data_IF_081441072512
#
_entry.id   IF_081441072512
#
_cell.length_a   1.000
_cell.length_b   1.000
_cell.length_c   1.000
_cell.angle_alpha   90.00
_cell.angle_beta   90.00
_cell.angle_gamma   90.00
#
_symmetry.space_group_name_H-M   'P 1'
#
loop_
_entity.id
_entity.type
_entity.pdbx_description
1 polymer ?
#
# COMPACT_ATOMS: atom_id res chain seq x y z
N UNK A 1 -0.58 21.45 6.16
CA UNK A 1 -0.33 20.60 7.29
C UNK A 1 0.01 21.68 8.44
N UNK A 2 -0.77 21.55 9.29
CA UNK A 2 -0.10 22.23 10.51
C UNK A 2 0.34 21.21 11.98
N UNK A 3 1.12 21.41 12.74
CA UNK A 3 1.64 20.55 13.37
C UNK A 3 0.81 21.21 14.99
N UNK A 4 1.21 20.76 15.85
CA UNK A 4 0.71 20.69 17.27
C UNK A 4 1.16 20.35 18.10
N UNK A 5 2.39 21.24 18.29
CA UNK A 5 4.54 20.50 19.52
C UNK A 5 3.54 20.04 20.89
N UNK A 6 2.70 20.81 21.51
CA UNK A 6 1.94 20.85 23.09
C UNK A 6 1.51 19.25 22.50
N UNK A 7 1.01 18.87 21.50
CA UNK A 7 0.02 17.43 21.47
C UNK A 7 0.64 16.52 20.40
N UNK A 8 2.36 17.16 20.12
CA UNK A 8 2.84 15.71 19.74
C UNK A 8 2.42 15.17 18.16
N UNK A 9 0.72 16.11 17.77
CA UNK A 9 0.11 16.02 16.47
C UNK A 9 0.34 16.35 15.32
N UNK A 10 -0.27 16.25 14.33
CA UNK A 10 -0.50 16.78 12.96
C UNK A 10 -2.08 17.05 12.24
N UNK A 11 -2.78 18.06 11.77
CA UNK A 11 -3.26 18.10 11.11
C UNK A 11 -3.26 18.09 9.55
N UNK A 12 -3.68 18.10 8.83
CA UNK A 12 -3.70 17.99 7.42
C UNK A 12 -4.65 17.61 6.93
N UNK A 13 -4.96 18.49 5.27
CA UNK A 13 -6.06 18.38 4.62
C UNK A 13 -5.38 18.38 2.91
N UNK A 14 -4.58 17.43 2.85
CA UNK A 14 -4.10 17.21 1.98
C UNK A 14 -5.17 16.68 0.53
N UNK A 15 -5.81 15.86 0.89
CA UNK A 15 -6.72 15.23 -0.01
C UNK A 15 -6.07 14.55 -1.37
N UNK A 16 -5.03 12.92 -1.19
CA UNK A 16 -4.77 12.44 -1.75
C UNK A 16 -3.88 13.68 -3.30
N UNK A 17 -2.61 14.10 -2.65
CA UNK A 17 -2.12 15.07 -3.61
C UNK A 17 -0.96 14.24 -4.30
N UNK A 18 -1.63 13.00 -5.24
CA UNK A 18 -0.88 12.09 -5.77
C UNK A 18 -0.24 12.50 -7.15
N UNK A 19 1.06 12.06 -7.79
CA UNK A 19 0.63 12.68 -9.30
C UNK A 19 0.04 11.44 -10.30
N UNK A 20 -0.05 10.69 -9.41
CA UNK A 20 -1.49 9.78 -9.97
C UNK A 20 -0.35 8.43 -10.78
N UNK A 21 -0.95 7.37 -11.03
CA UNK A 21 -0.28 6.03 -11.03
C UNK A 21 0.76 5.74 -12.09
N UNK A 22 0.97 6.61 -13.17
CA UNK A 22 1.88 6.98 -13.96
C UNK A 22 3.07 6.81 -13.67
N UNK A 23 3.06 8.47 -12.98
CA UNK A 23 4.48 8.73 -12.64
C UNK A 23 4.67 7.89 -11.31
N UNK A 24 4.15 7.53 -10.59
CA UNK A 24 4.34 6.58 -9.40
C UNK A 24 5.10 5.40 -10.02
N UNK A 25 4.06 4.06 -11.42
CA UNK A 25 4.98 3.18 -11.99
C UNK A 25 6.13 3.23 -12.90
N UNK A 26 6.28 4.56 -13.49
CA UNK A 26 7.83 5.06 -13.39
C UNK A 26 8.76 4.98 -12.71
N UNK A 27 8.65 5.68 -11.71
CA UNK A 27 9.67 5.68 -10.16
C UNK A 27 9.74 4.39 -9.88
N UNK A 28 8.78 3.25 -9.75
CA UNK A 28 9.26 1.62 -9.49
C UNK A 28 10.15 1.47 -10.30
N UNK A 29 9.48 1.12 -11.71
CA UNK A 29 10.50 0.74 -12.78
C UNK A 29 12.08 1.20 -12.90
N UNK A 30 12.10 2.50 -12.56
CA UNK A 30 13.59 3.10 -12.53
C UNK A 30 14.44 2.49 -10.98
N UNK A 31 13.31 2.37 -10.07
CA UNK A 31 14.15 1.86 -8.77
C UNK A 31 14.76 0.58 -9.25
N UNK A 32 14.12 -0.18 -9.91
CA UNK A 32 14.54 -1.69 -10.10
C UNK A 32 15.41 -1.56 -10.80
N UNK A 33 15.31 -0.78 -12.00
CA UNK A 33 16.58 -0.66 -12.86
C UNK A 33 17.95 -0.24 -12.65
N UNK A 34 17.65 0.97 -11.64
CA UNK A 34 19.07 0.97 -10.79
C UNK A 34 19.84 0.51 -9.99
N UNK A 35 18.51 -0.56 -9.10
CA UNK A 35 18.91 -1.31 -8.05
C UNK A 35 19.51 -2.70 -8.56
N UNK A 36 19.15 -3.26 -10.13
CA UNK A 36 19.96 -4.10 -10.85
C UNK A 36 21.31 -3.71 -11.35
N UNK A 37 21.51 -2.65 -11.71
CA UNK A 37 22.34 -1.82 -11.99
C UNK A 37 23.78 -1.76 -11.01
N UNK A 38 23.42 -1.37 -9.64
CA UNK A 38 24.68 -1.03 -8.82
C UNK A 38 24.92 -2.59 -8.21
N UNK A 39 23.35 -3.50 -7.97
CA UNK A 39 24.36 -5.01 -7.68
C UNK A 39 25.15 -5.65 -8.43
N UNK A 40 25.24 -5.42 -9.78
CA UNK A 40 26.20 -6.09 -11.01
C UNK A 40 27.08 -5.44 -10.49
N UNK A 41 27.38 -4.06 -10.63
CA UNK A 41 29.07 -3.53 -10.48
C UNK A 41 29.81 -3.64 -8.61
N UNK A 42 28.43 -3.90 -7.82
CA UNK A 42 29.16 -4.33 -6.61
C UNK A 42 29.24 -5.70 -5.89
N UNK A 43 28.71 -6.72 -7.29
CA UNK A 43 29.00 -8.08 -6.49
C UNK A 43 30.76 -8.50 -6.62
N UNK A 44 31.42 -8.56 -5.26
CA UNK A 44 32.76 -9.13 -5.26
C UNK A 44 32.69 -10.56 -6.29
N UNK A 45 33.85 -10.65 -7.31
CA UNK A 45 34.14 -11.52 -8.07
C UNK A 45 34.15 -13.02 -7.05
N UNK A 46 34.18 -13.12 -6.30
CA UNK A 46 34.14 -13.94 -4.97
C UNK A 46 33.11 -14.46 -4.27
N UNK A 47 32.00 -13.73 -4.54
CA UNK A 47 29.79 -13.66 -3.96
C UNK A 47 29.66 -15.10 -4.43
N UNK A 48 29.08 -15.90 -3.91
CA UNK A 48 28.35 -16.99 -4.27
C UNK A 48 27.70 -17.02 -5.23
N UNK A 49 27.31 -17.44 -6.50
CA UNK A 49 26.06 -17.33 -7.39
C UNK A 49 24.71 -17.57 -6.36
N UNK A 50 24.79 -18.17 -5.33
CA UNK A 50 23.31 -18.65 -4.70
C UNK A 50 23.34 -18.06 -2.91
N UNK A 51 23.49 -16.08 -3.68
CA UNK A 51 23.40 -14.74 -2.07
C UNK A 51 21.64 -15.20 -2.39
N UNK A 52 20.59 -16.18 -1.34
CA UNK A 52 19.64 -16.85 -1.81
C UNK A 52 18.38 -15.27 -1.27
N UNK A 53 19.00 -14.07 -0.91
CA UNK A 53 17.89 -12.84 0.05
C UNK A 53 16.66 -13.33 -1.02
N UNK A 54 15.79 -13.17 -1.24
CA UNK A 54 14.60 -13.12 -2.24
C UNK A 54 14.76 -11.51 -1.63
N UNK A 55 15.04 -10.67 -2.26
CA UNK A 55 15.12 -9.24 -2.45
C UNK A 55 13.34 -9.29 -2.67
N UNK A 56 12.59 -8.95 -1.47
CA UNK A 56 11.19 -8.04 -1.38
C UNK A 56 11.02 -6.78 -2.34
N UNK A 57 10.00 -6.67 -2.58
CA UNK A 57 9.91 -5.74 -3.71
C UNK A 57 10.27 -4.16 -3.22
N UNK A 58 10.88 -3.77 -2.02
CA UNK A 58 11.59 -2.90 -1.53
C UNK A 58 12.66 -2.57 -1.95
N UNK A 59 13.28 -4.05 -2.45
CA UNK A 59 14.58 -3.77 -2.93
C UNK A 59 15.77 -3.16 -2.10
N UNK A 60 15.23 -3.11 -0.64
CA UNK A 60 15.89 -3.01 0.69
C UNK A 60 16.34 -3.83 1.61
N UNK A 61 17.33 -4.01 2.10
CA UNK A 61 17.63 -5.19 2.89
C UNK A 61 16.62 -5.37 4.13
N UNK A 62 15.80 -6.53 4.71
CA UNK A 62 14.92 -6.51 5.53
C UNK A 62 13.86 -5.62 5.79
N UNK A 63 13.31 -4.74 4.29
CA UNK A 63 12.10 -4.34 4.26
C UNK A 63 10.88 -4.23 3.32
N UNK A 64 10.04 -4.09 3.79
CA UNK A 64 8.91 -4.46 2.45
C UNK A 64 8.77 -3.07 1.77
N UNK A 65 7.88 -3.15 1.03
CA UNK A 65 7.12 -2.18 -0.26
C UNK A 65 5.84 -2.61 -0.38
N UNK A 66 4.90 -1.45 0.50
CA UNK A 66 3.74 -1.52 0.45
C UNK A 66 3.29 -0.22 -0.40
N UNK A 67 2.19 -0.95 -1.41
CA UNK A 67 1.55 0.41 -2.09
C UNK A 67 0.42 0.45 -1.68
N UNK A 68 0.06 2.01 -1.33
CA UNK A 68 -1.52 2.51 -1.09
C UNK A 68 -2.02 3.05 -1.60
N UNK A 69 -3.21 2.65 -2.26
CA UNK A 69 -3.93 2.95 -3.22
C UNK A 69 -5.12 4.19 -2.48
N UNK A 70 -5.99 4.86 -3.16
CA UNK A 70 -6.62 5.98 -2.51
C UNK A 70 -7.56 6.08 -4.10
N UNK A 71 -8.41 6.83 -3.70
CA UNK A 71 -9.82 6.77 -4.78
C UNK A 71 -9.60 8.67 -5.39
N UNK A 72 -9.63 8.83 -6.44
CA UNK A 72 -9.20 10.16 -7.36
C UNK A 72 -10.59 10.84 -6.67
N UNK A 73 -10.40 12.41 -6.50
CA UNK A 73 -11.51 13.17 -6.00
C UNK A 73 -12.63 13.26 -6.95
N UNK A 74 -12.38 13.26 -8.19
CA UNK A 74 -13.34 14.01 -9.23
C UNK A 74 -14.05 12.14 -10.13
N UNK A 75 -13.94 11.41 -9.12
CA UNK A 75 -14.78 10.11 -9.20
C UNK A 75 -15.83 9.92 -8.07
N UNK A 76 -17.16 9.15 -8.73
CA UNK A 76 -18.36 8.56 -7.76
C UNK A 76 -17.89 8.63 -7.03
N UNK A 77 -18.34 8.27 -5.84
CA UNK A 77 -18.23 7.82 -4.27
C UNK A 77 -18.43 6.19 -4.04
N UNK A 78 -19.02 5.67 -4.81
CA UNK A 78 -19.20 4.51 -5.10
C UNK A 78 -18.33 3.92 -6.31
N UNK A 79 -17.53 5.00 -7.18
CA UNK A 79 -16.40 4.24 -8.09
C UNK A 79 -14.93 3.45 -7.50
N UNK A 80 -15.34 2.21 -7.62
CA UNK A 80 -14.43 1.08 -7.08
C UNK A 80 -13.23 1.05 -8.20
N UNK A 81 -13.43 1.80 -9.60
CA UNK A 81 -12.50 1.38 -10.94
C UNK A 81 -10.95 1.52 -10.15
N UNK A 82 -10.63 2.75 -9.58
CA UNK A 82 -9.61 3.39 -9.40
C UNK A 82 -8.92 2.72 -8.42
N UNK A 83 -9.61 1.92 -7.24
CA UNK A 83 -8.68 1.16 -6.92
C UNK A 83 -8.53 -0.54 -7.57
N UNK A 84 -9.05 -0.61 -8.69
CA UNK A 84 -8.93 -2.04 -9.40
C UNK A 84 -7.87 -1.74 -10.27
N UNK A 85 -8.03 -0.05 -10.74
CA UNK A 85 -6.45 -0.20 -11.60
C UNK A 85 -5.69 0.22 -10.68
N UNK A 86 -5.49 0.45 -9.36
CA UNK A 86 -4.54 0.35 -8.54
C UNK A 86 -3.85 -1.06 -8.16
N UNK A 87 -4.64 -1.53 -8.00
CA UNK A 87 -4.19 -3.11 -7.70
C UNK A 87 -3.81 -4.01 -9.12
N UNK A 88 -4.17 -3.75 -10.03
CA UNK A 88 -3.32 -4.04 -11.60
C UNK A 88 -2.22 -3.83 -11.67
N UNK A 89 -2.20 -2.75 -11.92
CA UNK A 89 -0.93 -1.87 -12.07
C UNK A 89 0.43 -2.23 -11.40
N UNK A 90 -0.55 -1.84 -9.97
CA UNK A 90 0.54 -2.17 -8.44
C UNK A 90 0.87 -3.27 -8.40
N UNK A 91 0.47 -4.60 -8.45
CA UNK A 91 0.42 -5.76 -7.40
C UNK A 91 1.64 -6.12 -7.93
N UNK A 92 2.64 -6.75 -9.52
CA UNK A 92 3.53 -7.11 -9.42
C UNK A 92 4.65 -6.21 -8.89
N UNK A 93 4.60 -5.15 -8.76
CA UNK A 93 5.75 -3.86 -7.61
C UNK A 93 5.64 -3.89 -6.41
N UNK A 94 4.29 -4.70 -5.41
CA UNK A 94 4.00 -4.47 -4.49
C UNK A 94 4.57 -5.86 -3.39
N UNK A 95 4.86 -5.60 -2.09
CA UNK A 95 4.84 -7.06 -1.08
C UNK A 95 3.48 -6.95 -0.89
N UNK A 96 2.42 -6.12 -0.38
CA UNK A 96 1.47 -5.73 -0.08
C UNK A 96 0.44 -5.07 -0.95
N UNK A 97 -0.86 -4.44 -0.72
CA UNK A 97 -1.64 -3.43 -1.41
C UNK A 97 -1.82 -3.46 -0.02
N UNK A 98 -2.76 -1.86 0.00
CA UNK A 98 -3.63 -0.80 1.09
C UNK A 98 -4.75 -0.36 0.25
N UNK A 99 -6.19 -0.83 0.06
CA UNK A 99 -6.99 0.16 -0.13
C UNK A 99 -7.63 0.97 1.03
N UNK A 100 -7.51 2.23 0.54
CA UNK A 100 -7.29 3.54 1.71
C UNK A 100 -8.65 4.19 1.54
N UNK A 101 -9.51 3.55 2.27
CA UNK A 101 -10.78 4.09 2.22
C UNK A 101 -11.24 4.98 3.33
N UNK A 102 -10.30 5.43 4.05
CA UNK A 102 -10.11 6.03 5.67
C UNK A 102 -10.17 7.20 5.49
N UNK A 103 -9.63 7.93 4.61
CA UNK A 103 -9.17 9.98 4.18
C UNK A 103 -10.58 10.49 4.57
N UNK A 104 -10.18 11.30 5.72
CA UNK A 104 -11.43 12.09 5.89
C UNK A 104 -11.10 13.79 5.33
N UNK A 105 -10.35 13.81 4.42
CA UNK A 105 -10.14 14.82 3.37
C UNK A 105 -10.29 14.33 1.48
N UNK A 106 -10.78 13.38 1.48
CA UNK A 106 -11.64 12.83 0.44
C UNK A 106 -13.21 12.35 0.85
N UNK A 107 -14.03 13.74 0.31
CA UNK A 107 -15.76 13.68 0.43
C UNK A 107 -16.24 12.14 0.15
N UNK A 108 -17.23 11.79 0.64
CA UNK A 108 -17.73 11.00 0.40
C UNK A 108 -17.03 9.22 0.77
N UNK A 109 -15.51 9.43 0.82
CA UNK A 109 -14.66 8.12 0.89
C UNK A 109 -15.25 7.35 2.08
N UNK A 110 -14.86 8.07 2.97
CA UNK A 110 -15.56 7.31 4.39
C UNK A 110 -16.97 6.52 4.47
N UNK A 111 -17.43 6.58 3.30
CA UNK A 111 -18.95 6.15 3.26
C UNK A 111 -19.15 4.67 2.89
N UNK A 112 -17.16 4.41 2.39
CA UNK A 112 -16.90 2.86 1.15
C UNK A 112 -16.77 1.71 2.75
N UNK A 113 -17.01 2.58 4.03
CA UNK A 113 -16.72 1.72 5.42
C UNK A 113 -17.82 0.99 5.82
N UNK A 114 -19.21 1.48 4.98
CA UNK A 114 -20.70 0.59 5.59
C UNK A 114 -20.33 -0.94 4.55
N UNK A 115 -21.14 -1.75 5.31
CA UNK A 115 -21.03 -2.87 5.25
C UNK A 115 -21.07 -3.43 3.49
N UNK A 116 -22.07 -2.99 3.40
CA UNK A 116 -22.69 -3.27 1.79
C UNK A 116 -21.08 -2.55 0.45
N UNK A 117 -21.30 -1.58 0.87
CA UNK A 117 -20.18 -0.70 -0.13
C UNK A 117 -18.86 -1.69 0.07
N UNK A 118 -18.22 -1.67 1.25
CA UNK A 118 -17.32 -2.78 1.70
C UNK A 118 -16.87 -4.12 0.82
N UNK A 119 -18.09 -4.62 1.31
CA UNK A 119 -18.30 -5.67 0.49
C UNK A 119 -18.18 -6.02 -1.17
N UNK A 120 -18.68 -4.83 -1.53
CA UNK A 120 -18.77 -5.03 -3.07
C UNK A 120 -17.33 -4.76 -3.24
N UNK A 121 -16.23 -3.46 -2.88
CA UNK A 121 -15.45 -3.18 -3.19
C UNK A 121 -14.53 -4.03 -3.30
N UNK A 122 -13.97 -4.91 -1.77
CA UNK A 122 -13.49 -5.86 -1.79
C UNK A 122 -13.23 -7.07 -2.65
N UNK A 123 -14.78 -7.44 -2.83
CA UNK A 123 -15.06 -8.48 -4.25
C UNK A 123 -14.58 -8.44 -5.40
N UNK A 124 -14.68 -7.14 -5.94
CA UNK A 124 -14.33 -6.25 -7.04
C UNK A 124 -12.91 -6.36 -7.29
N UNK A 125 -12.33 -5.62 -6.08
CA UNK A 125 -10.26 -5.82 -6.47
C UNK A 125 -9.99 -7.14 -6.25
N UNK A 126 -10.24 -8.16 -5.46
CA UNK A 126 -9.81 -9.40 -4.99
C UNK A 126 -10.16 -10.05 -6.42
N UNK A 127 -11.33 -10.08 -6.86
CA UNK A 127 -11.12 -10.80 -8.42
C UNK A 127 -10.27 -10.35 -9.75
N UNK A 128 -10.06 -9.03 -9.14
CA UNK A 128 -9.00 -8.67 -10.06
C UNK A 128 -7.62 -9.19 -9.80
N UNK A 129 -6.80 -9.06 -8.90
CA UNK A 129 -5.94 -9.36 -8.01
C UNK A 129 -5.66 -11.08 -8.46
N UNK A 130 -6.63 -11.51 -9.04
CA UNK A 130 -6.30 -13.18 -9.23
C UNK A 130 -5.73 -13.25 -10.62
N UNK A 131 -5.82 -12.08 -11.43
CA UNK A 131 -5.59 -12.10 -12.96
C UNK A 131 -3.82 -12.24 -13.12
N UNK A 132 -3.16 -11.50 -11.94
CA UNK A 132 -1.99 -11.48 -12.02
C UNK A 132 -0.66 -12.49 -12.66
N UNK A 133 -2.08 -14.20 -12.54
CA UNK A 133 -0.70 -15.04 -13.43
C UNK A 133 -0.73 -15.03 -14.50
N UNK A 134 -0.05 -15.12 -15.55
CA UNK A 134 0.39 -15.98 -16.59
C UNK A 134 0.50 -14.47 -17.55
N UNK A 135 1.83 -14.60 -18.05
CA UNK A 135 2.08 -13.60 -19.63
C UNK A 135 2.34 -14.86 -20.25
N UNK A 136 0.85 -15.43 -21.07
CA UNK A 136 1.27 -16.12 -22.20
C UNK A 136 2.11 -17.52 -22.28
N UNK A 137 1.28 -18.64 -22.41
CA UNK A 137 1.98 -20.01 -23.69
C UNK A 137 1.54 -19.21 -24.93
N UNK A 138 2.44 -18.14 -25.40
CA UNK A 138 2.54 -17.82 -26.58
C UNK A 138 4.10 -17.92 -26.77
N UNK A 139 4.91 -18.61 -27.41
CA UNK A 139 6.43 -18.68 -27.58
C UNK A 139 6.61 -17.27 -28.09
N UNK A 140 7.48 -16.85 -27.41
CA UNK A 140 7.95 -15.51 -27.42
C UNK A 140 9.50 -15.75 -27.86
N UNK A 141 10.62 -15.68 -28.55
CA UNK A 141 11.53 -15.91 -29.13
C UNK A 141 12.63 -15.91 -27.82
N UNK A 142 13.73 -16.99 -28.11
CA UNK A 142 14.67 -17.28 -26.67
C UNK A 142 15.66 -15.85 -26.28
N UNK A 143 15.29 -14.85 -26.59
CA UNK A 143 16.20 -13.58 -26.60
C UNK A 143 15.95 -12.49 -25.51
N UNK A 144 14.77 -13.21 -24.76
CA UNK A 144 14.58 -11.96 -23.98
C UNK A 144 13.97 -11.92 -22.26
N UNK A 145 14.82 -13.54 -21.92
CA UNK A 145 14.47 -13.82 -20.60
C UNK A 145 15.65 -13.49 -19.64
N UNK A 146 15.19 -12.53 -18.35
CA UNK A 146 15.90 -12.00 -17.45
C UNK A 146 14.57 -12.84 -16.28
N UNK A 147 14.44 -14.14 -16.04
CA UNK A 147 13.19 -14.10 -15.01
C UNK A 147 14.35 -14.39 -13.64
N UNK A 148 14.38 -13.54 -12.77
CA UNK A 148 14.26 -13.49 -11.81
C UNK A 148 13.13 -13.92 -10.72
N UNK A 149 13.94 -15.70 -10.72
CA UNK A 149 13.29 -16.71 -9.66
C UNK A 149 14.00 -16.28 -8.48
N UNK A 150 13.47 -15.77 -7.36
CA UNK A 150 14.55 -15.96 -6.25
C UNK A 150 13.40 -16.64 -5.01
N UNK A 151 13.49 -17.30 -4.44
CA UNK A 151 12.98 -18.06 -2.99
C UNK A 151 14.13 -17.46 -2.42
N UNK A 152 13.38 -17.69 -1.00
CA UNK A 152 13.65 -18.00 0.28
C UNK A 152 14.25 -16.61 1.76
N UNK A 153 13.35 -16.08 2.15
CA UNK A 153 13.35 -15.42 3.35
C UNK A 153 12.45 -16.40 4.43
N UNK A 154 12.94 -16.55 5.75
CA UNK A 154 12.84 -18.05 6.54
C UNK A 154 11.53 -18.84 6.11
N UNK A 155 11.61 -20.13 7.21
CA UNK A 155 11.04 -21.04 6.31
C UNK A 155 9.21 -20.95 6.64
N UNK A 156 8.50 -20.45 7.92
CA UNK A 156 7.81 -20.26 8.22
C UNK A 156 6.68 -19.17 7.23
N UNK A 157 7.32 -17.83 7.28
CA UNK A 157 6.80 -16.67 6.49
C UNK A 157 6.79 -17.05 5.23
N UNK A 158 7.86 -17.59 4.67
CA UNK A 158 8.16 -18.04 2.79
C UNK A 158 7.34 -19.20 2.81
N UNK A 159 7.51 -20.14 3.24
CA UNK A 159 6.53 -21.22 2.98
C UNK A 159 4.88 -20.65 2.78
N UNK A 160 4.64 -20.35 3.55
CA UNK A 160 4.13 -19.50 3.54
C UNK A 160 3.00 -18.69 1.96
N UNK A 161 4.20 -17.92 2.12
CA UNK A 161 4.12 -16.75 1.01
C UNK A 161 4.16 -17.38 -0.40
N UNK A 162 5.09 -18.19 -0.88
CA UNK A 162 5.39 -19.41 -1.38
C UNK A 162 4.35 -19.86 -1.84
N UNK A 163 3.41 -20.28 -0.98
CA UNK A 163 2.12 -20.96 -1.39
C UNK A 163 1.47 -20.14 -1.66
N UNK A 164 1.08 -18.95 -1.38
CA UNK A 164 0.31 -17.90 -2.00
C UNK A 164 1.18 -17.21 -3.42
N UNK A 165 0.89 -18.74 -4.32
CA UNK A 165 0.64 -18.16 -5.80
C UNK A 165 -0.74 -17.31 -5.99
N UNK A 166 -0.66 -16.09 -6.87
CA UNK A 166 -1.02 -15.32 -7.27
C UNK A 166 -1.52 -13.74 -7.04
N UNK A 167 -0.84 -13.29 -5.84
CA UNK A 167 -1.43 -12.18 -5.74
C UNK A 167 -0.90 -11.77 -4.99
N UNK A 168 -0.73 -10.37 -4.33
CA UNK A 168 0.09 -9.47 -2.86
C UNK A 168 -1.08 -9.62 -2.03
N UNK A 169 -1.23 -9.55 -0.75
CA UNK A 169 -1.63 -9.48 0.69
C UNK A 169 -2.66 -8.16 -0.04
N UNK A 170 -3.82 -8.38 0.10
CA UNK A 170 -4.54 -7.04 0.38
C UNK A 170 -5.58 -6.49 1.73
N UNK A 171 -4.39 -5.34 2.22
CA UNK A 171 -5.11 -4.56 3.01
C UNK A 171 -6.19 -3.81 3.16
N UNK A 172 -7.26 -3.60 3.94
CA UNK A 172 -8.01 -2.33 3.98
C UNK A 172 -7.56 -1.10 5.24
N UNK A 173 -7.93 0.04 4.92
CA UNK A 173 -7.50 0.66 5.88
C UNK A 173 -8.59 1.80 6.61
N UNK A 174 -8.48 1.15 7.48
CA UNK A 174 -10.09 2.30 8.12
C UNK A 174 -10.33 3.21 9.04
N UNK A 175 -10.72 4.37 8.99
CA UNK A 175 -10.91 5.64 10.12
C UNK A 175 -11.32 4.80 11.54
N UNK A 176 -10.68 5.62 12.56
CA UNK A 176 -11.07 5.56 13.29
C UNK A 176 -12.52 6.17 14.16
N UNK A 177 -12.78 6.83 13.28
CA UNK A 177 -14.55 7.70 14.10
C UNK A 177 -15.22 6.43 13.18
N UNK A 178 -15.63 5.30 14.05
CA UNK A 178 -16.67 4.21 14.07
C UNK A 178 -17.19 3.97 15.06
N UNK A 179 -18.65 4.01 14.93
CA UNK A 179 -19.51 2.50 15.90
C UNK A 179 -18.91 1.59 16.16
N UNK A 180 -19.05 0.85 17.35
CA UNK A 180 -18.86 -0.96 17.52
C UNK A 180 -19.51 -1.62 16.80
N UNK A 181 -20.95 -1.03 15.93
CA UNK A 181 -21.23 -1.90 14.94
C UNK A 181 -20.83 -1.69 13.91
N UNK A 182 -20.39 -0.73 13.50
CA UNK A 182 -19.50 -0.50 12.09
C UNK A 182 -18.09 -1.46 12.03
N UNK A 183 -17.72 -1.43 13.06
CA UNK A 183 -16.31 -2.42 13.59
C UNK A 183 -16.86 -3.38 13.32
N UNK A 184 -18.28 -4.03 14.31
CA UNK A 184 -18.08 -5.31 13.83
C UNK A 184 -18.32 -5.79 12.35
N UNK A 185 -19.55 -4.82 11.74
CA UNK A 185 -19.59 -5.05 10.18
C UNK A 185 -18.82 -5.38 9.64
N UNK A 186 -17.24 -4.33 9.67
CA UNK A 186 -16.20 -4.82 8.82
C UNK A 186 -15.24 -5.79 9.08
N UNK A 187 -15.38 -6.14 10.37
CA UNK A 187 -15.17 -7.29 11.10
C UNK A 187 -15.26 -8.59 10.09
N UNK A 188 -17.02 -8.67 10.03
CA UNK A 188 -17.77 -9.35 9.44
C UNK A 188 -16.99 -9.63 7.47
N UNK A 189 -17.42 -8.62 7.18
CA UNK A 189 -17.22 -8.46 6.39
C UNK A 189 -15.83 -8.62 5.60
N UNK A 190 -14.69 -8.74 6.49
CA UNK A 190 -13.09 -9.34 5.97
C UNK A 190 -12.64 -10.80 6.45
N UNK A 191 -13.80 -10.82 7.57
CA UNK A 191 -13.84 -12.91 7.27
C UNK A 191 -14.23 -13.27 6.00
N UNK A 192 -15.20 -12.82 5.46
CA UNK A 192 -16.85 -13.29 4.34
C UNK A 192 -15.82 -12.94 2.95
N UNK A 193 -14.62 -12.01 2.83
CA UNK A 193 -14.08 -11.49 1.60
C UNK A 193 -12.59 -12.29 1.78
N UNK A 194 -11.96 -12.65 2.84
CA UNK A 194 -11.27 -13.14 3.31
C UNK A 194 -10.08 -11.94 2.73
N UNK A 195 -10.21 -10.65 3.76
CA UNK A 195 -8.81 -10.05 3.04
C UNK A 195 -7.95 -10.11 4.04
N UNK A 196 -6.75 -10.01 3.29
CA UNK A 196 -5.82 -10.49 4.12
C UNK A 196 -5.39 -9.52 5.61
N UNK A 197 -5.64 -8.59 5.29
CA UNK A 197 -5.68 -7.71 6.62
C UNK A 197 -6.08 -6.37 7.12
N UNK A 198 -6.29 -5.73 8.14
CA UNK A 198 -6.45 -4.46 7.67
C UNK A 198 -6.13 -3.27 8.61
N UNK A 199 -5.22 -2.28 8.83
CA UNK A 199 -4.94 -1.51 9.34
C UNK A 199 -5.75 -0.29 9.92
N UNK A 200 -5.38 -0.53 11.30
CA UNK A 200 -6.16 0.55 11.88
C UNK A 200 -5.50 1.23 13.10
N UNK A 201 -5.03 2.16 12.64
CA UNK A 201 -6.01 3.37 12.18
C UNK A 201 -5.91 4.71 11.23
N UNK A 202 -6.13 5.23 10.58
CA UNK A 202 -5.99 6.43 9.82
C UNK A 202 -6.42 8.01 10.71
N UNK A 203 -5.79 9.19 10.39
CA UNK A 203 -6.42 10.12 11.19
C UNK A 203 -7.89 10.40 11.73
N UNK A 204 -7.99 11.04 12.20
CA UNK A 204 -9.16 11.05 13.48
C UNK A 204 -10.04 12.54 12.95
N UNK A 205 -11.37 12.25 12.42
CA UNK A 205 -12.02 14.34 12.41
C UNK A 205 -12.50 14.68 13.60
N UNK A 206 -12.13 13.96 14.60
CA UNK A 206 -12.40 14.17 16.83
C UNK A 206 -11.33 15.68 16.82
N UNK A 207 -11.92 16.53 17.56
CA UNK A 207 -11.07 17.49 18.00
C UNK A 207 -11.53 17.80 19.80
N UNK A 208 -10.86 16.81 20.60
CA UNK A 208 -11.31 16.55 21.63
C UNK A 208 -10.61 18.20 22.48
N UNK A 209 -11.14 18.86 23.48
CA UNK A 209 -11.01 20.22 24.09
C UNK A 209 -9.75 20.10 24.93
N UNK A 210 -9.33 18.80 25.18
CA UNK A 210 -7.72 18.33 25.74
C UNK A 210 -6.78 18.53 24.79
N UNK A 211 -6.42 18.99 23.27
CA UNK A 211 -5.62 19.58 22.70
C UNK A 211 -5.61 20.97 23.15
N UNK A 212 -3.92 20.92 23.32
CA UNK A 212 -3.68 22.34 24.40
C UNK A 212 -2.80 23.69 23.24
N UNK A 213 -2.01 22.68 22.06
CA UNK A 213 -1.81 23.68 21.21
C UNK A 213 -2.35 24.95 20.78
N UNK A 214 -2.18 25.88 20.99
CA UNK A 214 -3.16 27.36 21.08
C UNK A 214 -2.29 28.00 19.78
N UNK A 215 -1.47 27.62 19.14
CA UNK A 215 -0.84 27.85 17.93
C UNK A 215 -0.20 26.79 16.94
N UNK A 216 -0.87 27.03 15.76
CA UNK A 216 -0.53 26.70 14.56
C UNK A 216 0.43 26.53 13.84
N UNK A 217 1.67 26.35 14.10
CA UNK A 217 3.09 26.29 13.33
C UNK A 217 2.58 25.99 11.93
N UNK A 218 2.31 26.81 11.07
CA UNK A 218 2.58 26.23 9.24
C UNK A 218 3.95 25.88 8.90
N UNK A 219 4.07 24.56 9.29
CA UNK A 219 5.82 23.96 9.03
C UNK A 219 5.86 23.92 7.07
N UNK A 220 6.36 25.00 6.73
CA UNK A 220 7.02 24.81 5.58
C UNK A 220 7.79 23.07 6.00
N UNK A 221 7.85 22.24 4.44
CA UNK A 221 8.17 20.44 5.02
C UNK A 221 9.78 20.51 5.46
N UNK A 222 10.10 21.44 6.28
CA UNK A 222 11.97 21.14 6.11
C UNK A 222 12.92 21.00 7.13
N UNK A 223 11.73 20.31 8.15
CA UNK A 223 12.42 19.73 9.63
C UNK A 223 11.75 18.49 9.71
N UNK A 224 12.39 17.62 9.93
CA UNK A 224 12.19 15.77 10.24
C UNK A 224 11.88 15.63 11.84
N UNK A 225 11.51 15.70 12.86
CA UNK A 225 10.80 15.33 14.14
C UNK A 225 10.50 13.89 14.02
N UNK A 226 11.12 12.64 14.37
CA UNK A 226 10.72 11.14 14.80
C UNK A 226 9.25 10.97 15.48
N UNK A 227 8.60 11.31 14.49
CA UNK A 227 7.20 10.92 15.29
C UNK A 227 6.93 8.96 14.83
N UNK A 228 6.92 8.03 15.87
CA UNK A 228 6.88 7.03 15.69
C UNK A 228 5.31 6.39 15.14
N UNK A 229 4.46 7.40 14.39
CA UNK A 229 3.39 6.53 13.62
C UNK A 229 2.76 7.65 12.72
N UNK A 230 3.08 8.41 11.32
CA UNK A 230 2.72 8.56 10.79
C UNK A 230 3.10 7.70 9.43
N UNK A 231 1.87 7.05 9.06
CA UNK A 231 2.19 6.68 7.48
C UNK A 231 1.73 8.04 6.53
N UNK A 232 3.04 8.37 6.35
CA UNK A 232 3.41 9.08 5.00
C UNK A 232 3.72 8.40 4.34
N UNK A 233 3.17 7.84 2.97
CA UNK A 233 3.49 7.29 2.17
C UNK A 233 4.10 8.16 1.28
N UNK A 234 5.82 7.83 1.33
CA UNK A 234 6.49 8.34 0.05
C UNK A 234 6.86 7.89 -0.56
N UNK A 235 6.71 8.03 -1.99
CA UNK A 235 7.37 7.04 -3.33
C UNK A 235 8.71 7.40 -3.33
#
# INVERSE_FOLDING_TARGET
>A
MFRLPEDGAVINRYGFNSEGHNEVLKRLRMRLQLFTYTRSRRRPCNASPADPHPMNKSLRDGKLLGVNLGKNKTSPEENVEDYVKGVEKFGPYADYLVVNISSPNTPGLRGLQKKEALQSLVKQVASRGVYLQCGGTRRLDARSVLLVRARVLRPQVVATRNKIDERPPLLVKIAPDLSDAEITDIATVAAECEIDGIIVSNTTTSRPTSLRSREWCCAAVRRQLPFRFVIVIFF
#
